data_IF_613543090619
#
_entry.id   IF_613543090619
#
_cell.length_a   1.000
_cell.length_b   1.000
_cell.length_c   1.000
_cell.angle_alpha   90.00
_cell.angle_beta   90.00
_cell.angle_gamma   90.00
#
_symmetry.space_group_name_H-M   'P 1'
#
loop_
_entity.id
_entity.type
_entity.pdbx_description
1 polymer ?
#
# COMPACT_ATOMS: atom_id res chain seq x y z
N UNK A 1 61.55 -63.67 28.21
CA UNK A 1 61.68 -63.94 26.96
C UNK A 1 61.14 -62.16 26.46
N UNK A 2 61.60 -61.53 25.60
CA UNK A 2 61.31 -60.65 25.17
C UNK A 2 61.06 -60.59 23.62
N UNK A 3 59.64 -60.06 23.27
CA UNK A 3 59.09 -59.45 22.67
C UNK A 3 57.60 -58.56 22.36
N UNK A 4 57.65 -57.61 20.89
CA UNK A 4 57.73 -56.74 21.29
C UNK A 4 56.09 -57.53 20.30
N UNK A 5 54.54 -56.99 20.33
CA UNK A 5 53.66 -56.70 19.16
C UNK A 5 53.13 -55.13 18.61
N UNK A 6 53.43 -55.00 17.58
CA UNK A 6 52.71 -53.58 17.12
C UNK A 6 51.42 -53.94 16.12
N UNK A 7 50.77 -52.88 16.51
CA UNK A 7 49.33 -52.80 16.11
C UNK A 7 49.18 -52.84 14.26
N UNK A 8 48.32 -53.64 13.82
CA UNK A 8 47.81 -54.09 12.76
C UNK A 8 47.40 -52.73 11.66
N UNK A 9 48.24 -52.62 10.38
CA UNK A 9 47.88 -51.08 10.07
C UNK A 9 46.21 -51.68 8.79
N UNK A 10 45.13 -50.91 9.21
CA UNK A 10 43.99 -51.06 8.51
C UNK A 10 43.74 -49.77 7.41
N UNK A 11 43.63 -50.02 6.40
CA UNK A 11 43.91 -49.02 5.38
C UNK A 11 42.74 -47.97 5.62
N UNK A 12 43.77 -46.50 5.37
CA UNK A 12 42.41 -45.13 5.19
C UNK A 12 41.76 -45.36 3.48
N UNK A 13 40.76 -45.96 3.54
CA UNK A 13 39.93 -45.61 2.43
C UNK A 13 38.85 -44.15 2.57
N UNK A 14 39.58 -43.45 1.78
CA UNK A 14 39.32 -41.78 1.48
C UNK A 14 38.02 -41.84 0.80
N UNK A 15 37.03 -41.78 1.02
CA UNK A 15 36.16 -41.60 0.68
C UNK A 15 35.68 -40.07 0.65
N UNK A 16 36.13 -39.25 -0.89
CA UNK A 16 35.84 -38.08 -0.93
C UNK A 16 34.66 -38.03 -0.79
N UNK A 17 33.73 -37.93 -0.57
CA UNK A 17 31.93 -37.37 -1.06
C UNK A 17 32.22 -36.08 -1.27
N UNK A 18 32.60 -35.96 -2.62
CA UNK A 18 32.38 -34.57 -3.26
C UNK A 18 30.89 -33.82 -2.84
N UNK A 19 30.89 -32.59 -2.07
CA UNK A 19 29.39 -32.92 -1.62
C UNK A 19 29.49 -31.49 -2.75
N UNK A 20 29.08 -31.50 -3.96
CA UNK A 20 28.12 -30.59 -4.77
C UNK A 20 27.67 -29.52 -3.60
N UNK A 21 28.38 -28.44 -4.33
CA UNK A 21 27.89 -27.15 -4.02
C UNK A 21 26.91 -27.08 -4.09
N UNK A 22 25.69 -26.58 -3.81
CA UNK A 22 24.37 -26.13 -4.59
C UNK A 22 24.67 -25.32 -5.15
N UNK A 23 24.03 -25.95 -6.60
CA UNK A 23 24.36 -24.49 -7.85
C UNK A 23 23.59 -23.47 -7.01
N UNK A 24 24.10 -22.45 -7.24
CA UNK A 24 23.20 -20.98 -7.11
C UNK A 24 22.45 -20.71 -8.17
N UNK A 25 21.76 -21.55 -7.94
CA UNK A 25 20.69 -21.14 -9.29
C UNK A 25 20.26 -19.53 -9.65
N UNK A 26 20.64 -19.13 -11.01
CA UNK A 26 20.06 -17.86 -10.97
C UNK A 26 18.82 -17.33 -10.67
N UNK A 27 18.25 -16.65 -10.21
CA UNK A 27 16.73 -16.36 -9.95
C UNK A 27 16.32 -15.63 -11.38
N UNK A 28 17.20 -15.12 -11.91
CA UNK A 28 16.89 -14.65 -13.54
C UNK A 28 16.66 -16.39 -14.56
N UNK A 29 17.40 -16.82 -14.44
CA UNK A 29 16.69 -18.21 -15.11
C UNK A 29 16.01 -19.30 -14.69
N UNK A 30 15.68 -18.65 -13.35
CA UNK A 30 14.27 -19.65 -12.82
C UNK A 30 13.17 -18.85 -13.02
N UNK A 31 12.77 -17.79 -13.00
CA UNK A 31 11.89 -16.73 -13.71
C UNK A 31 11.58 -17.09 -14.71
N UNK A 32 12.85 -17.03 -15.77
CA UNK A 32 12.46 -17.50 -16.81
C UNK A 32 11.46 -19.01 -17.54
N UNK A 33 12.23 -19.87 -16.94
CA UNK A 33 11.58 -21.34 -16.73
C UNK A 33 10.47 -21.10 -16.22
N UNK A 34 9.96 -20.44 -15.16
CA UNK A 34 8.82 -20.34 -14.07
C UNK A 34 7.81 -20.04 -15.25
N UNK A 35 8.23 -18.75 -16.08
CA UNK A 35 6.96 -18.48 -16.97
C UNK A 35 6.94 -19.15 -17.83
N UNK A 36 7.79 -19.82 -18.35
CA UNK A 36 7.60 -20.95 -19.40
C UNK A 36 6.76 -21.73 -19.18
N UNK A 37 6.95 -22.43 -18.09
CA UNK A 37 6.14 -23.85 -17.38
C UNK A 37 4.57 -23.18 -16.95
N UNK A 38 4.46 -21.65 -16.72
CA UNK A 38 3.26 -21.22 -16.19
C UNK A 38 2.56 -21.44 -17.61
N UNK A 39 2.56 -20.59 -19.05
CA UNK A 39 2.56 -20.42 -20.21
C UNK A 39 2.11 -21.74 -20.81
N UNK A 40 2.70 -22.66 -20.52
CA UNK A 40 2.38 -24.27 -21.21
C UNK A 40 1.37 -24.44 -20.94
N UNK A 41 0.33 -24.55 -19.90
CA UNK A 41 -0.72 -24.68 -19.06
C UNK A 41 -0.82 -26.02 -18.75
N UNK A 42 -0.02 -26.98 -18.76
CA UNK A 42 0.72 -28.75 -18.81
C UNK A 42 0.89 -28.69 -17.35
N UNK A 43 1.23 -28.06 -16.44
CA UNK A 43 2.47 -28.01 -15.43
C UNK A 43 1.44 -28.84 -14.42
N UNK A 44 1.71 -29.94 -13.89
CA UNK A 44 1.27 -30.72 -12.45
C UNK A 44 1.63 -30.20 -11.46
N UNK A 45 2.61 -29.15 -11.46
CA UNK A 45 3.15 -28.52 -10.16
C UNK A 45 2.49 -27.11 -10.11
N UNK A 46 1.32 -26.33 -11.10
CA UNK A 46 1.55 -25.22 -11.19
C UNK A 46 1.36 -24.20 -10.12
N UNK A 47 0.89 -24.65 -9.16
CA UNK A 47 1.15 -24.16 -7.48
C UNK A 47 2.46 -23.46 -7.01
N UNK A 48 3.21 -24.42 -7.57
CA UNK A 48 4.70 -24.19 -7.40
C UNK A 48 5.28 -23.67 -7.80
N UNK A 49 5.44 -23.51 -9.30
CA UNK A 49 5.53 -22.55 -9.88
C UNK A 49 4.84 -20.76 -10.01
N UNK A 50 3.79 -20.99 -9.68
CA UNK A 50 2.96 -19.98 -8.74
C UNK A 50 3.96 -19.15 -7.58
N UNK A 51 4.10 -20.13 -6.35
CA UNK A 51 4.67 -20.27 -4.98
C UNK A 51 6.33 -18.98 -5.86
N UNK A 52 6.87 -20.18 -6.60
CA UNK A 52 8.78 -19.55 -7.28
C UNK A 52 8.16 -18.06 -7.85
N UNK A 53 7.12 -17.96 -8.68
CA UNK A 53 6.98 -16.38 -9.32
C UNK A 53 6.64 -15.49 -8.37
N UNK A 54 5.42 -15.37 -7.37
CA UNK A 54 5.36 -14.53 -6.47
C UNK A 54 6.29 -14.37 -5.97
N UNK A 55 6.94 -15.39 -5.55
CA UNK A 55 8.77 -14.98 -4.69
C UNK A 55 9.48 -14.61 -5.44
N UNK A 56 10.20 -14.36 -6.62
CA UNK A 56 10.70 -13.82 -7.20
C UNK A 56 10.10 -12.20 -6.90
N UNK A 57 9.36 -12.42 -7.80
CA UNK A 57 8.67 -10.88 -7.89
C UNK A 57 8.26 -10.11 -6.88
N UNK A 58 8.27 -10.79 -5.54
CA UNK A 58 8.26 -10.04 -4.44
C UNK A 58 9.60 -9.71 -3.79
N UNK A 59 10.89 -10.30 -3.79
CA UNK A 59 11.95 -10.37 -3.24
C UNK A 59 12.92 -9.43 -4.01
N UNK A 60 12.40 -9.43 -5.75
CA UNK A 60 13.73 -8.84 -6.71
C UNK A 60 12.84 -8.09 -7.39
N UNK A 61 13.10 -6.55 -8.16
CA UNK A 61 13.09 -6.07 -8.67
C UNK A 61 13.32 -6.70 -10.45
N UNK A 62 12.32 -7.15 -10.57
CA UNK A 62 12.36 -7.52 -12.26
C UNK A 62 11.75 -7.27 -13.44
N UNK A 63 11.87 -5.64 -13.34
CA UNK A 63 11.11 -4.86 -14.73
C UNK A 63 11.52 -5.53 -15.80
N UNK A 64 12.98 -5.21 -16.23
CA UNK A 64 14.19 -6.12 -17.47
C UNK A 64 13.68 -7.68 -17.44
N UNK A 65 13.22 -8.01 -16.62
CA UNK A 65 13.33 -9.33 -17.20
C UNK A 65 11.62 -9.73 -17.84
N UNK A 66 11.11 -9.07 -16.90
CA UNK A 66 9.32 -9.19 -18.00
C UNK A 66 8.85 -8.12 -18.66
N UNK A 67 9.19 -7.14 -18.69
CA UNK A 67 8.61 -6.25 -19.54
C UNK A 67 8.36 -6.97 -21.14
N UNK A 68 9.43 -7.58 -22.15
CA UNK A 68 8.67 -8.25 -22.89
C UNK A 68 8.04 -9.46 -22.92
N UNK A 69 7.41 -10.21 -21.99
CA UNK A 69 6.43 -11.17 -20.94
C UNK A 69 5.40 -10.53 -20.63
N UNK A 70 4.92 -9.30 -20.32
CA UNK A 70 4.17 -9.06 -19.55
C UNK A 70 2.26 -9.86 -20.00
N UNK A 71 2.43 -9.92 -20.95
CA UNK A 71 1.36 -10.41 -21.70
C UNK A 71 1.38 -11.70 -21.54
N UNK A 72 2.07 -12.58 -21.58
CA UNK A 72 2.13 -14.07 -20.87
C UNK A 72 1.87 -14.39 -20.24
N UNK A 73 2.92 -13.67 -18.88
CA UNK A 73 3.04 -13.82 -17.36
C UNK A 73 0.90 -13.26 -16.98
N UNK A 74 0.81 -12.22 -17.39
CA UNK A 74 -0.71 -11.94 -16.51
C UNK A 74 -1.80 -12.74 -17.66
N UNK A 75 -1.66 -13.60 -18.45
CA UNK A 75 -2.41 -14.36 -19.26
C UNK A 75 -2.22 -15.61 -18.69
N UNK A 76 -1.15 -15.68 -17.90
CA UNK A 76 -0.97 -17.14 -17.18
C UNK A 76 -1.25 -17.38 -15.63
N UNK A 77 -0.93 -16.04 -14.92
CA UNK A 77 -1.95 -15.56 -13.84
C UNK A 77 -3.64 -15.26 -14.47
N UNK A 78 -4.34 -14.86 -15.10
CA UNK A 78 -5.49 -14.93 -15.50
C UNK A 78 -5.99 -16.20 -15.26
N UNK A 79 -4.76 -16.87 -16.27
CA UNK A 79 -5.83 -18.68 -16.66
C UNK A 79 -6.03 -19.22 -15.50
N UNK A 80 -4.99 -19.10 -14.50
CA UNK A 80 -5.09 -19.79 -12.93
C UNK A 80 -5.81 -19.03 -11.90
N UNK A 81 -6.19 -17.86 -11.98
CA UNK A 81 -7.04 -17.24 -11.13
C UNK A 81 -8.47 -17.79 -11.42
N UNK A 82 -8.70 -18.07 -12.84
CA UNK A 82 -10.40 -18.77 -12.69
C UNK A 82 -10.20 -19.87 -13.24
N UNK A 83 -9.67 -20.80 -13.59
CA UNK A 83 -9.78 -22.02 -13.69
C UNK A 83 -8.93 -22.88 -12.37
N UNK A 84 -8.48 -22.30 -11.36
CA UNK A 84 -7.83 -22.86 -10.32
C UNK A 84 -8.32 -24.28 -9.53
N UNK A 85 -7.43 -24.77 -9.17
CA UNK A 85 -7.40 -26.22 -8.70
C UNK A 85 -7.67 -26.65 -7.01
N UNK A 86 -7.16 -24.88 -6.30
CA UNK A 86 -7.27 -24.86 -5.27
C UNK A 86 -7.40 -23.45 -4.77
N UNK A 87 -8.06 -23.15 -3.69
CA UNK A 87 -7.92 -21.77 -3.13
C UNK A 87 -6.72 -21.25 -3.08
N UNK A 88 -5.74 -21.71 -2.86
CA UNK A 88 -4.52 -20.93 -2.68
C UNK A 88 -3.52 -21.17 -4.16
N UNK A 89 -3.66 -22.08 -5.07
CA UNK A 89 -3.55 -21.01 -6.72
C UNK A 89 -4.00 -19.71 -7.36
N UNK A 90 -5.40 -19.58 -6.59
CA UNK A 90 -5.97 -18.56 -7.15
C UNK A 90 -5.81 -17.43 -6.43
N UNK A 91 -4.71 -17.35 -4.48
CA UNK A 91 -4.82 -16.58 -4.19
C UNK A 91 -3.71 -15.84 -4.53
N UNK A 92 -2.51 -17.16 -5.04
CA UNK A 92 -1.30 -17.06 -5.28
C UNK A 92 -1.15 -16.28 -6.83
N UNK A 93 -2.04 -16.72 -7.78
CA UNK A 93 -2.85 -15.88 -8.84
C UNK A 93 -3.21 -14.43 -8.92
N UNK A 94 -3.65 -13.94 -8.02
CA UNK A 94 -4.31 -12.36 -7.58
C UNK A 94 -3.06 -11.74 -7.25
N UNK A 95 -1.94 -12.63 -6.48
CA UNK A 95 -1.25 -11.47 -5.59
C UNK A 95 0.22 -11.61 -6.65
N UNK A 96 0.13 -12.73 -7.74
CA UNK A 96 1.29 -12.47 -8.55
C UNK A 96 0.94 -11.67 -9.77
N UNK A 97 -0.26 -11.16 -10.12
CA UNK A 97 -1.12 -10.13 -10.77
C UNK A 97 -0.33 -8.50 -9.99
N UNK A 98 -0.86 -8.28 -8.67
CA UNK A 98 -0.35 -7.21 -8.20
C UNK A 98 1.29 -6.97 -8.35
N UNK A 99 1.88 -7.97 -7.88
CA UNK A 99 3.71 -7.98 -7.98
C UNK A 99 3.71 -8.09 -9.64
N UNK A 100 3.13 -8.14 -10.47
CA UNK A 100 3.53 -8.07 -11.99
C UNK A 100 3.71 -6.76 -12.12
N UNK A 101 2.03 -6.25 -11.86
CA UNK A 101 2.22 -4.10 -11.91
C UNK A 101 3.10 -3.89 -11.57
N UNK A 102 3.78 -4.58 -10.05
CA UNK A 102 4.68 -3.58 -9.22
C UNK A 102 5.78 -3.90 -9.80
N UNK A 103 6.30 -4.66 -11.19
CA UNK A 103 7.39 -4.48 -11.22
C UNK A 103 7.40 -3.80 -13.14
N UNK A 104 6.25 -3.67 -13.50
CA UNK A 104 6.20 -2.57 -14.89
C UNK A 104 6.64 -1.56 -14.36
N UNK A 105 7.72 -0.43 -15.48
CA UNK A 105 8.20 0.31 -15.16
C UNK A 105 8.67 1.04 -16.31
N UNK A 106 8.99 0.50 -17.73
CA UNK A 106 9.23 0.69 -18.85
C UNK A 106 8.47 0.93 -19.95
N UNK A 107 6.99 0.88 -19.10
CA UNK A 107 5.99 0.99 -20.37
C UNK A 107 5.15 2.24 -20.18
N UNK A 108 4.76 2.54 -21.58
CA UNK A 108 4.00 3.47 -21.66
C UNK A 108 2.34 3.25 -21.05
N UNK A 109 1.82 4.84 -20.53
CA UNK A 109 0.20 4.74 -19.86
C UNK A 109 -0.88 4.26 -20.69
N UNK A 110 -0.35 3.72 -22.03
CA UNK A 110 -1.68 3.18 -22.72
C UNK A 110 -1.60 2.21 -22.54
N UNK A 111 -0.13 1.63 -22.81
CA UNK A 111 -0.13 0.25 -22.24
C UNK A 111 -0.48 -0.06 -20.89
N UNK A 112 0.35 0.41 -20.12
CA UNK A 112 -0.32 0.01 -18.76
C UNK A 112 -1.99 -0.10 -18.78
N UNK A 113 -2.80 0.66 -18.92
CA UNK A 113 -4.11 0.94 -18.96
C UNK A 113 -4.73 -0.03 -19.86
N UNK A 114 -4.44 -0.86 -21.32
CA UNK A 114 -4.60 -1.52 -22.00
C UNK A 114 -4.39 -3.38 -21.23
N UNK A 115 -3.35 -3.52 -20.32
CA UNK A 115 -2.82 -4.36 -19.63
C UNK A 115 -3.98 -4.69 -18.56
N UNK A 116 -3.84 -3.63 -17.81
CA UNK A 116 -4.96 -3.22 -16.65
C UNK A 116 -6.75 -3.54 -16.72
N UNK A 117 -7.20 -3.15 -18.21
CA UNK A 117 -8.48 -3.52 -18.34
C UNK A 117 -8.61 -4.84 -18.99
N UNK A 118 -7.83 -5.77 -19.03
CA UNK A 118 -7.71 -6.67 -19.41
C UNK A 118 -7.74 -7.92 -18.66
N UNK A 119 -7.54 -7.38 -17.67
CA UNK A 119 -7.36 -8.12 -15.76
C UNK A 119 -8.28 -7.62 -15.21
N UNK A 120 -9.00 -6.76 -15.11
CA UNK A 120 -9.84 -6.25 -14.61
C UNK A 120 -11.61 -6.57 -14.10
N UNK A 121 -12.03 -7.30 -15.74
CA UNK A 121 -13.00 -7.91 -15.09
C UNK A 121 -12.93 -9.38 -14.26
N UNK A 122 -11.95 -9.69 -14.72
CA UNK A 122 -11.45 -11.24 -14.10
C UNK A 122 -11.65 -10.88 -12.21
N UNK A 123 -11.15 -9.78 -12.11
CA UNK A 123 -10.93 -9.54 -10.01
C UNK A 123 -12.58 -9.44 -9.75
N UNK A 124 -12.79 -8.62 -10.57
CA UNK A 124 -14.28 -8.61 -10.36
C UNK A 124 -15.05 -9.36 -10.05
N UNK A 125 -15.09 -9.56 -11.32
CA UNK A 125 -15.83 -11.56 -11.57
C UNK A 125 -15.74 -12.45 -10.44
N UNK A 126 -14.25 -12.35 -9.36
CA UNK A 126 -14.15 -13.46 -8.08
C UNK A 126 -14.45 -12.59 -6.78
N UNK A 127 -14.46 -11.73 -7.28
CA UNK A 127 -15.19 -10.51 -5.67
C UNK A 127 -16.12 -10.88 -5.69
N UNK A 128 -17.15 -10.47 -6.80
CA UNK A 128 -18.11 -10.92 -6.68
C UNK A 128 -18.87 -12.55 -6.66
N UNK A 129 -18.37 -12.98 -7.49
CA UNK A 129 -19.01 -14.52 -7.55
C UNK A 129 -18.23 -15.85 -6.71
N UNK A 130 -17.08 -15.61 -6.36
CA UNK A 130 -16.42 -16.28 -5.63
C UNK A 130 -17.07 -16.77 -4.81
N UNK A 131 -17.17 -18.26 -3.99
CA UNK A 131 -17.83 -18.81 -2.69
C UNK A 131 -16.93 -18.90 -1.76
N UNK A 132 -15.44 -18.95 -1.90
CA UNK A 132 -14.12 -18.60 -1.01
C UNK A 132 -14.03 -17.49 -0.91
N UNK A 133 -13.33 -16.72 0.94
CA UNK A 133 -13.70 -15.72 0.87
C UNK A 133 -12.03 -14.93 0.83
N UNK A 134 -11.36 -15.89 1.13
CA UNK A 134 -9.66 -15.85 0.48
C UNK A 134 -9.55 -15.13 -0.55
N UNK A 135 -10.01 -15.95 -1.90
CA UNK A 135 -9.93 -15.48 -3.29
C UNK A 135 -10.49 -14.04 -3.18
N UNK A 136 -11.71 -13.97 -2.78
CA UNK A 136 -11.74 -12.28 -2.60
C UNK A 136 -11.14 -11.28 -2.15
N UNK A 137 -11.05 -11.61 -0.90
CA UNK A 137 -10.01 -10.61 -0.36
C UNK A 137 -8.34 -10.61 -1.24
N UNK A 138 -7.86 -11.67 -1.13
CA UNK A 138 -6.71 -11.74 -2.55
C UNK A 138 -7.17 -10.53 -3.99
N UNK A 139 -8.51 -11.00 -4.21
CA UNK A 139 -8.40 -10.27 -5.53
C UNK A 139 -8.64 -8.77 -5.10
N UNK A 140 -9.42 -8.74 -3.88
CA UNK A 140 -9.48 -6.85 -3.48
C UNK A 140 -8.34 -6.32 -3.21
N UNK A 141 -7.12 -6.68 -2.34
CA UNK A 141 -5.74 -6.43 -2.56
C UNK A 141 -5.27 -6.06 -3.86
N UNK A 142 -5.46 -6.97 -4.52
CA UNK A 142 -4.83 -6.82 -5.70
C UNK A 142 -5.60 -6.04 -6.74
N UNK A 143 -6.83 -5.94 -6.84
CA UNK A 143 -7.42 -4.91 -7.50
C UNK A 143 -7.26 -3.24 -7.12
N UNK A 144 -7.11 -3.39 -5.56
CA UNK A 144 -6.57 -2.05 -5.42
C UNK A 144 -4.86 -1.51 -6.05
N UNK A 145 -4.39 -2.36 -5.27
CA UNK A 145 -3.17 -2.32 -6.13
C UNK A 145 -2.85 -1.66 -7.34
N UNK A 146 -3.38 -2.43 -8.22
CA UNK A 146 -3.23 -2.39 -9.96
C UNK A 146 -4.05 -0.81 -9.97
N UNK A 147 -5.42 -0.86 -9.77
CA UNK A 147 -6.00 0.08 -9.78
C UNK A 147 -5.17 1.43 -9.19
N UNK A 148 -4.94 1.57 -8.38
CA UNK A 148 -3.29 2.44 -7.63
C UNK A 148 -2.64 3.24 -8.55
N UNK A 149 -2.01 1.81 -9.12
CA UNK A 149 -0.49 1.93 -9.91
C UNK A 149 -1.15 2.32 -11.32
N UNK A 150 -1.95 1.98 -12.28
CA UNK A 150 -1.75 1.60 -13.32
C UNK A 150 -3.14 2.14 -13.93
N UNK A 151 -4.57 2.18 -13.03
CA UNK A 151 -5.51 2.69 -14.21
C UNK A 151 -5.71 4.01 -14.07
N UNK A 152 -6.72 4.22 -15.29
CA UNK A 152 -7.05 5.91 -15.67
C UNK A 152 -8.11 6.58 -14.74
N UNK A 153 -8.00 7.63 -14.38
CA UNK A 153 -8.87 8.77 -13.29
C UNK A 153 -10.18 8.06 -13.13
N UNK A 154 -10.80 7.91 -14.40
CA UNK A 154 -12.44 7.00 -14.55
C UNK A 154 -12.44 5.84 -14.08
N UNK A 155 -11.34 5.08 -14.08
CA UNK A 155 -11.28 3.39 -13.77
C UNK A 155 -10.61 3.51 -12.14
N UNK A 156 -10.05 4.08 -11.99
CA UNK A 156 -10.39 4.55 -10.45
C UNK A 156 -11.25 5.04 -9.50
N UNK A 157 -12.09 5.77 -10.34
CA UNK A 157 -13.57 5.92 -9.61
C UNK A 157 -14.48 5.00 -9.77
N UNK A 158 -14.76 4.77 -11.14
CA UNK A 158 -15.56 3.29 -11.22
C UNK A 158 -15.51 2.08 -10.29
N UNK A 159 -13.81 2.03 -9.71
CA UNK A 159 -13.64 0.36 -8.62
C UNK A 159 -13.91 1.31 -7.41
N UNK A 160 -13.69 2.20 -6.99
CA UNK A 160 -14.25 3.16 -5.60
C UNK A 160 -15.39 2.74 -5.77
N UNK A 161 -16.30 3.24 -6.09
CA UNK A 161 -18.04 3.10 -6.30
C UNK A 161 -18.54 1.63 -6.35
N UNK A 162 -17.66 0.70 -7.00
CA UNK A 162 -17.84 -0.84 -7.06
C UNK A 162 -17.27 -1.46 -5.02
N UNK A 163 -16.46 -0.52 -4.83
CA UNK A 163 -15.88 -1.42 -3.60
C UNK A 163 -16.97 -0.59 -2.61
N UNK A 164 -17.52 0.42 -2.52
CA UNK A 164 -18.28 1.52 -1.75
C UNK A 164 -19.48 0.78 -1.86
N UNK A 165 -20.33 0.15 -3.14
CA UNK A 165 -21.49 -0.61 -2.67
C UNK A 165 -21.48 -1.96 -2.13
N UNK A 166 -20.35 -2.59 -2.07
CA UNK A 166 -20.02 -3.73 -1.66
C UNK A 166 -20.24 -3.22 0.34
N UNK A 167 -19.55 -2.38 0.13
CA UNK A 167 -19.78 -1.94 1.91
C UNK A 167 -20.84 -1.52 2.08
N UNK A 168 -21.55 -0.47 1.48
CA UNK A 168 -22.77 -0.11 1.40
C UNK A 168 -23.95 -0.95 1.47
N UNK A 169 -24.12 -2.31 0.64
CA UNK A 169 -25.04 -2.81 0.62
C UNK A 169 -25.47 -4.41 1.82
N UNK A 170 -24.27 -4.00 2.12
CA UNK A 170 -23.36 -5.34 3.15
C UNK A 170 -23.47 -6.63 2.52
N UNK A 171 -22.47 -6.20 1.26
CA UNK A 171 -22.74 -7.40 0.15
C UNK A 171 -23.18 -8.30 -0.70
N UNK A 172 -24.16 -7.68 -0.53
CA UNK A 172 -26.00 -8.23 -1.15
C UNK A 172 -25.52 -8.68 -2.05
N UNK A 173 -24.68 -8.12 -3.22
CA UNK A 173 -24.71 -8.55 -4.78
C UNK A 173 -23.78 -9.35 -4.87
N UNK A 174 -22.46 -9.82 -3.90
CA UNK A 174 -21.87 -10.19 -3.84
C UNK A 174 -21.34 -11.67 -3.11
N UNK A 175 -22.46 -12.49 -3.42
CA UNK A 175 -22.37 -14.09 -3.02
C UNK A 175 -21.39 -14.05 -1.60
N UNK A 176 -22.40 -13.19 -0.42
CA UNK A 176 -21.80 -13.43 0.78
C UNK A 176 -22.67 -14.17 1.65
N UNK A 177 -23.65 -14.84 1.22
CA UNK A 177 -24.51 -15.39 2.24
C UNK A 177 -24.61 -16.68 2.75
N UNK A 178 -23.52 -17.54 2.35
CA UNK A 178 -22.55 -18.38 2.75
C UNK A 178 -21.81 -18.35 3.52
N UNK A 179 -20.84 -17.34 3.86
CA UNK A 179 -19.73 -16.82 4.35
C UNK A 179 -19.91 -16.84 6.16
N UNK A 180 -19.20 -17.22 7.22
CA UNK A 180 -19.58 -17.23 8.07
C UNK A 180 -19.32 -15.56 8.87
N UNK A 181 -19.99 -14.89 10.28
CA UNK A 181 -19.89 -13.58 10.57
C UNK A 181 -18.55 -13.29 10.36
N UNK A 182 -17.36 -14.04 10.57
CA UNK A 182 -15.74 -13.17 11.25
C UNK A 182 -15.17 -13.63 9.32
N UNK A 183 -15.74 -14.43 8.12
CA UNK A 183 -15.07 -14.09 7.14
C UNK A 183 -15.69 -13.35 6.40
N UNK A 184 -16.94 -12.66 6.61
CA UNK A 184 -17.49 -11.64 6.18
C UNK A 184 -16.98 -10.40 6.97
N UNK A 185 -16.41 -10.04 8.09
CA UNK A 185 -15.80 -8.67 8.60
C UNK A 185 -14.38 -9.06 8.25
N UNK A 186 -13.93 -10.40 8.12
CA UNK A 186 -12.69 -10.03 7.07
C UNK A 186 -12.72 -9.09 5.35
N UNK A 187 -13.98 -9.73 5.44
CA UNK A 187 -14.11 -9.30 3.79
C UNK A 187 -14.45 -7.71 3.56
N UNK A 188 -15.32 -7.25 4.96
CA UNK A 188 -15.23 -5.94 4.68
C UNK A 188 -14.43 -4.98 5.02
N UNK A 189 -13.27 -5.23 6.04
CA UNK A 189 -12.28 -4.74 6.84
C UNK A 189 -11.43 -4.80 5.20
N UNK A 190 -11.44 -5.71 4.67
CA UNK A 190 -10.43 -5.84 3.32
C UNK A 190 -11.37 -4.48 2.04
N UNK A 191 -12.72 -4.85 2.28
CA UNK A 191 -12.98 -3.63 1.45
C UNK A 191 -12.84 -1.96 1.69
N UNK A 192 -12.73 -2.09 3.03
CA UNK A 192 -12.60 -0.88 3.44
C UNK A 192 -11.39 -0.30 2.98
N UNK A 193 -9.94 -1.40 3.35
CA UNK A 193 -8.71 -0.83 3.23
C UNK A 193 -8.23 -0.65 1.64
N UNK A 194 -9.06 -1.42 0.51
CA UNK A 194 -8.93 -0.99 -0.45
C UNK A 194 -9.66 0.18 -1.16
N UNK A 195 -10.77 0.56 -0.77
CA UNK A 195 -11.84 1.68 -0.74
C UNK A 195 -10.85 2.99 -0.34
N UNK A 196 -10.17 2.95 0.73
CA UNK A 196 -9.07 4.10 1.48
C UNK A 196 -7.91 4.48 0.13
N UNK A 197 -7.70 3.39 -0.13
CA UNK A 197 -6.42 3.36 -1.04
C UNK A 197 -6.72 4.19 -2.08
N UNK A 198 -7.57 3.56 -2.90
CA UNK A 198 -8.57 4.11 -4.04
C UNK A 198 -9.08 5.81 -4.21
N UNK A 199 -9.37 6.36 -2.78
CA UNK A 199 -9.68 7.47 -2.14
C UNK A 199 -7.83 8.29 -2.40
N UNK A 200 -7.20 7.76 -1.61
CA UNK A 200 -5.86 8.30 -1.77
C UNK A 200 -5.76 8.66 -3.14
N UNK A 201 -5.86 7.25 -4.41
CA UNK A 201 -5.26 7.67 -5.67
C UNK A 201 -6.11 8.97 -6.26
N UNK A 202 -7.36 8.67 -6.16
CA UNK A 202 -8.43 9.80 -6.59
C UNK A 202 -8.37 11.38 -6.49
N UNK A 203 -8.05 11.63 -4.94
CA UNK A 203 -8.20 12.89 -4.23
C UNK A 203 -6.68 13.65 -3.88
N UNK A 204 -5.23 12.85 -4.40
CA UNK A 204 -4.20 13.06 -4.00
C UNK A 204 -2.92 12.92 -4.86
N UNK A 205 -3.89 12.50 -6.23
CA UNK A 205 -2.80 12.41 -7.88
C UNK A 205 -3.86 13.42 -8.68
N UNK A 206 -3.20 14.13 -9.24
CA UNK A 206 -3.68 14.86 -10.69
C UNK A 206 -4.05 16.29 -9.92
N UNK A 207 -5.24 16.63 -10.92
CA UNK A 207 -5.51 17.73 -10.19
C UNK A 207 -7.16 17.60 -9.63
N UNK A 208 -7.08 17.95 -8.52
CA UNK A 208 -8.49 17.57 -7.29
C UNK A 208 -9.54 18.55 -7.38
N UNK A 209 -10.34 18.59 -7.87
CA UNK A 209 -11.56 19.39 -7.68
C UNK A 209 -12.24 18.95 -6.19
N UNK A 210 -12.22 20.29 -5.56
CA UNK A 210 -12.68 20.76 -4.33
C UNK A 210 -14.56 19.82 -4.35
N UNK A 211 -15.30 20.12 -5.08
CA UNK A 211 -16.59 19.92 -5.07
C UNK A 211 -17.10 18.53 -4.91
N UNK A 212 -16.31 18.06 -6.03
CA UNK A 212 -16.27 16.31 -6.42
C UNK A 212 -15.80 16.15 -5.03
N UNK A 213 -14.66 16.17 -4.31
CA UNK A 213 -13.99 15.33 -3.26
C UNK A 213 -15.02 15.58 -2.07
N UNK A 214 -15.89 16.90 -2.07
CA UNK A 214 -16.83 17.12 -0.71
C UNK A 214 -18.33 16.19 -1.51
N UNK A 215 -18.26 16.07 -2.31
CA UNK A 215 -19.11 15.13 -2.59
C UNK A 215 -19.38 13.80 -2.20
N UNK A 216 -18.12 13.30 -2.55
CA UNK A 216 -18.02 12.04 -2.46
C UNK A 216 -17.91 12.09 -0.46
N UNK A 217 -17.38 12.96 -0.10
CA UNK A 217 -17.17 12.70 1.18
C UNK A 217 -18.88 12.58 2.10
N UNK A 218 -19.52 13.60 1.91
CA UNK A 218 -20.51 13.77 2.09
C UNK A 218 -21.46 12.85 1.86
N UNK A 219 -21.02 12.05 0.80
CA UNK A 219 -21.65 10.35 0.21
C UNK A 219 -21.16 9.24 1.53
N UNK A 220 -20.17 9.41 1.70
CA UNK A 220 -19.41 7.87 2.04
C UNK A 220 -19.72 8.44 3.69
N UNK A 221 -19.41 9.36 4.03
CA UNK A 221 -19.51 9.49 5.59
C UNK A 221 -20.28 9.03 6.60
N UNK A 222 -21.68 8.54 6.36
CA UNK A 222 -22.39 8.09 7.09
C UNK A 222 -22.50 6.82 7.21
N UNK A 223 -22.22 6.21 6.03
CA UNK A 223 -21.74 4.46 6.45
C UNK A 223 -20.28 4.59 7.11
N UNK A 224 -19.71 5.25 6.90
CA UNK A 224 -18.53 5.00 7.82
C UNK A 224 -18.56 5.00 9.31
N UNK A 225 -19.11 6.41 9.28
CA UNK A 225 -19.75 6.75 10.72
C UNK A 225 -20.62 5.34 11.36
N UNK A 226 -21.23 4.54 11.10
CA UNK A 226 -21.96 3.32 11.19
C UNK A 226 -20.65 2.27 11.86
N UNK A 227 -20.05 2.04 10.70
CA UNK A 227 -18.89 1.21 10.93
C UNK A 227 -17.77 1.45 11.73
N UNK A 228 -17.88 2.54 12.42
CA UNK A 228 -17.12 2.94 13.53
C UNK A 228 -17.41 2.18 14.83
N UNK A 229 -18.83 2.08 14.86
CA UNK A 229 -19.25 1.43 16.08
C UNK A 229 -19.61 0.05 15.95
N UNK A 230 -19.06 -0.90 14.81
CA UNK A 230 -19.14 -2.18 14.28
C UNK A 230 -18.20 -3.42 15.53
N UNK A 231 -18.63 -4.23 15.55
CA UNK A 231 -18.17 -5.25 16.94
C UNK A 231 -16.55 -5.12 16.51
N UNK A 232 -16.34 -5.61 15.34
CA UNK A 232 -15.18 -5.99 14.43
C UNK A 232 -13.68 -4.86 14.47
N UNK A 233 -12.74 -5.23 14.95
CA UNK A 233 -12.10 -4.30 15.44
C UNK A 233 -10.92 -3.73 14.06
N UNK A 234 -10.82 -4.44 13.09
CA UNK A 234 -10.44 -4.13 12.13
C UNK A 234 -11.34 -3.70 10.82
N UNK A 235 -12.49 -3.71 11.08
CA UNK A 235 -13.34 -2.85 10.64
C UNK A 235 -13.52 -1.70 10.87
N UNK A 236 -13.32 -1.71 12.31
CA UNK A 236 -13.24 0.05 13.06
C UNK A 236 -12.43 0.93 12.69
N UNK A 237 -11.16 0.26 12.38
CA UNK A 237 -9.83 0.69 11.84
C UNK A 237 -9.66 1.28 10.98
N UNK A 238 -10.00 0.52 10.03
CA UNK A 238 -10.23 0.68 8.51
C UNK A 238 -11.33 1.66 8.56
N UNK A 239 -12.32 2.15 8.64
CA UNK A 239 -13.07 2.80 8.94
C UNK A 239 -12.95 4.51 9.24
N UNK A 240 -12.14 4.00 10.09
CA UNK A 240 -11.38 5.39 11.01
C UNK A 240 -10.25 5.89 10.20
N UNK A 241 -9.82 5.08 9.17
CA UNK A 241 -8.58 5.29 8.75
C UNK A 241 -8.85 5.66 7.43
N UNK A 242 -9.94 6.22 6.84
CA UNK A 242 -10.62 6.36 5.42
C UNK A 242 -11.11 7.66 6.21
N UNK A 243 -11.97 7.73 7.26
CA UNK A 243 -12.20 9.25 8.11
C UNK A 243 -11.06 10.02 7.97
N UNK A 244 -9.86 9.42 8.83
CA UNK A 244 -8.69 10.29 8.64
C UNK A 244 -7.94 11.10 7.46
N UNK A 245 -8.15 10.21 6.46
CA UNK A 245 -7.83 10.58 4.75
C UNK A 245 -8.40 11.63 4.41
N UNK A 246 -10.06 10.92 4.37
CA UNK A 246 -10.45 12.22 3.98
C UNK A 246 -10.67 13.69 4.23
N UNK A 247 -10.88 13.30 6.23
CA UNK A 247 -10.85 14.64 6.53
C UNK A 247 -9.00 15.49 6.38
N UNK A 248 -7.75 14.75 6.24
CA UNK A 248 -6.72 15.00 6.05
C UNK A 248 -6.91 15.42 4.56
N UNK A 249 -7.51 15.49 3.95
CA UNK A 249 -7.63 15.76 2.23
C UNK A 249 -8.35 17.25 2.12
N UNK A 250 -9.36 17.28 2.58
CA UNK A 250 -10.85 18.01 2.68
C UNK A 250 -9.75 19.32 3.19
N UNK A 251 -9.09 19.21 4.50
CA UNK A 251 -8.49 20.32 5.10
C UNK A 251 -7.63 21.26 4.58
N UNK A 252 -7.22 20.58 3.41
CA UNK A 252 -6.12 21.13 2.46
C UNK A 252 -6.56 22.28 2.01
N UNK A 253 -7.88 22.14 1.34
CA UNK A 253 -8.65 22.85 0.84
C UNK A 253 -9.28 24.10 1.50
N UNK A 254 -9.62 23.91 2.89
CA UNK A 254 -10.56 24.29 3.70
C UNK A 254 -9.98 25.55 4.20
N UNK A 255 -8.43 25.12 4.59
CA UNK A 255 -7.45 26.24 5.14
C UNK A 255 -7.12 27.27 4.48
N UNK A 256 -6.39 26.78 3.32
CA UNK A 256 -5.67 27.79 1.87
C UNK A 256 -6.75 29.43 1.87
N UNK A 257 -8.10 29.43 2.27
CA UNK A 257 -8.59 30.94 1.94
C UNK A 257 -8.13 31.74 3.54
N UNK A 258 -8.35 31.57 4.44
CA UNK A 258 -8.08 32.29 5.72
C UNK A 258 -7.06 32.69 6.17
N UNK A 259 -5.75 32.43 5.26
CA UNK A 259 -4.89 32.83 5.75
C UNK A 259 -3.72 33.70 4.94
N UNK A 260 -4.53 34.02 3.27
CA UNK A 260 -4.02 34.73 2.43
C UNK A 260 -4.62 36.23 2.43
N UNK A 261 -4.49 37.39 3.13
CA UNK A 261 -4.74 38.29 3.45
C UNK A 261 -4.22 39.06 2.40
N UNK A 262 -5.11 38.67 0.84
CA UNK A 262 -4.93 39.47 -0.34
C UNK A 262 -6.25 39.89 -0.63
N UNK A 263 -6.06 40.70 -1.26
CA UNK A 263 -7.32 41.94 -1.64
C UNK A 263 -8.37 41.02 -2.79
N UNK A 264 -9.29 40.63 -1.96
CA UNK A 264 -11.18 40.92 -2.60
C UNK A 264 -11.81 40.31 -3.40
N UNK A 265 -11.46 38.54 -3.25
CA UNK A 265 -12.13 37.53 -3.19
C UNK A 265 -13.14 37.19 -2.59
N UNK A 266 -14.29 37.51 -2.92
CA UNK A 266 -15.57 36.75 -2.05
C UNK A 266 -15.36 35.87 -1.14
N UNK A 267 -15.59 36.08 0.03
CA UNK A 267 -15.52 35.06 1.32
C UNK A 267 -16.66 33.75 1.01
N UNK A 268 -15.86 32.56 0.58
CA UNK A 268 -16.15 31.66 0.18
C UNK A 268 -16.81 30.75 1.02
N UNK A 269 -18.30 30.53 1.49
CA UNK A 269 -18.67 29.62 3.20
C UNK A 269 -18.34 28.63 2.56
N UNK A 270 -16.84 27.79 3.31
CA UNK A 270 -16.94 26.84 2.94
C UNK A 270 -17.71 25.47 3.38
N UNK A 271 -18.13 24.32 3.64
CA UNK A 271 -19.11 23.38 3.76
C UNK A 271 -18.31 22.94 4.96
N UNK A 272 -18.86 23.24 6.19
CA UNK A 272 -19.12 22.21 7.18
C UNK A 272 -19.27 20.55 7.58
N UNK A 273 -18.80 20.05 7.86
CA UNK A 273 -19.48 18.42 8.08
C UNK A 273 -20.51 18.28 9.68
N UNK A 274 -22.01 17.99 9.10
CA UNK A 274 -22.94 18.05 9.66
C UNK A 274 -22.64 17.54 11.40
N UNK A 275 -22.28 16.55 11.17
CA UNK A 275 -22.03 15.59 12.68
C UNK A 275 -20.45 15.65 13.00
N UNK A 276 -19.89 16.88 12.69
CA UNK A 276 -18.72 16.97 12.82
C UNK A 276 -18.41 16.62 14.74
N UNK A 277 -19.35 16.86 15.72
CA UNK A 277 -19.23 16.49 16.88
C UNK A 277 -19.66 15.28 17.50
N UNK A 278 -20.21 14.87 16.83
CA UNK A 278 -21.31 13.17 17.05
C UNK A 278 -19.39 12.24 16.49
N UNK A 279 -18.98 12.42 15.41
CA UNK A 279 -17.83 11.79 14.72
C UNK A 279 -16.75 12.09 16.36
N UNK A 280 -16.15 13.21 15.72
CA UNK A 280 -15.58 13.36 17.07
C UNK A 280 -15.45 13.36 18.58
N UNK A 281 -16.76 13.35 18.96
CA UNK A 281 -16.65 11.53 19.99
C UNK A 281 -16.87 10.54 20.20
N UNK A 282 -16.84 9.59 18.66
CA UNK A 282 -16.69 8.27 18.54
C UNK A 282 -15.42 8.17 18.44
N UNK A 283 -14.75 8.97 18.08
CA UNK A 283 -13.30 8.89 17.69
C UNK A 283 -12.40 8.94 19.06
N UNK A 284 -12.83 9.88 20.00
CA UNK A 284 -12.11 10.11 21.26
C UNK A 284 -12.63 9.12 21.84
N UNK A 285 -13.75 8.43 21.63
CA UNK A 285 -13.90 7.02 22.59
C UNK A 285 -13.11 5.81 22.13
N UNK A 286 -13.02 5.67 20.65
CA UNK A 286 -12.51 4.34 20.55
C UNK A 286 -10.60 4.64 20.68
N UNK A 287 -10.39 6.02 21.06
CA UNK A 287 -8.80 6.16 21.00
C UNK A 287 -8.31 5.81 22.88
N UNK A 288 -9.52 5.67 23.78
CA UNK A 288 -8.93 5.81 25.10
C UNK A 288 -9.90 4.35 25.24
N UNK A 289 -10.42 3.24 24.72
CA UNK A 289 -11.09 2.24 24.69
C UNK A 289 -10.69 1.20 25.49
N UNK A 290 -11.22 1.28 27.19
CA UNK A 290 -10.72 0.52 28.10
C UNK A 290 -11.12 -1.43 28.21
N UNK A 291 -12.16 -1.35 27.05
CA UNK A 291 -12.90 -2.47 27.57
C UNK A 291 -11.93 -4.08 27.06
N UNK A 292 -12.33 -4.33 29.11
CA UNK A 292 -11.29 -5.05 29.03
C UNK A 292 -11.49 -6.77 28.28
N UNK A 293 -12.65 -6.70 28.19
CA UNK A 293 -13.02 -7.99 26.85
C UNK A 293 -12.22 -7.95 25.62
N UNK A 294 -11.61 -7.59 25.01
CA UNK A 294 -10.72 -7.07 23.54
C UNK A 294 -9.31 -7.57 24.45
N UNK A 295 -8.55 -8.44 23.43
CA UNK A 295 -6.79 -8.53 23.94
C UNK A 295 -6.12 -7.73 23.77
N UNK A 296 -5.23 -7.38 24.45
CA UNK A 296 -3.92 -6.23 24.80
C UNK A 296 -3.74 -5.88 23.75
N UNK A 297 -3.47 -7.00 23.07
CA UNK A 297 -2.79 -6.23 21.81
C UNK A 297 -3.62 -5.17 20.92
N UNK A 298 -4.72 -6.40 20.43
CA UNK A 298 -5.95 -5.73 20.21
C UNK A 298 -6.14 -3.88 20.57
N UNK A 299 -6.45 -3.64 21.55
CA UNK A 299 -6.49 -2.63 22.37
C UNK A 299 -5.58 -1.67 22.25
N UNK A 300 -4.33 -1.75 22.09
CA UNK A 300 -3.10 -1.10 22.05
C UNK A 300 -2.89 -0.47 20.65
N UNK A 301 -2.73 -1.30 19.21
CA UNK A 301 -3.08 -0.90 18.23
C UNK A 301 -4.10 0.42 17.98
N UNK A 302 -5.39 -0.66 18.05
CA UNK A 302 -6.27 0.43 17.65
C UNK A 302 -6.65 2.01 18.46
N UNK A 303 -6.00 2.28 19.65
CA UNK A 303 -6.18 3.39 20.48
C UNK A 303 -4.60 4.19 20.02
N UNK A 304 -4.02 3.32 19.16
CA UNK A 304 -2.82 4.22 18.47
C UNK A 304 -3.27 4.73 17.22
N UNK A 305 -3.94 3.83 16.46
CA UNK A 305 -4.51 4.79 15.64
C UNK A 305 -5.68 5.60 15.04
N UNK A 306 -6.61 5.74 16.25
CA UNK A 306 -7.71 6.76 16.34
C UNK A 306 -6.82 7.72 17.29
N UNK A 307 -5.87 7.93 18.15
CA UNK A 307 -5.53 8.89 18.69
C UNK A 307 -4.51 9.77 17.43
N UNK A 308 -4.26 9.23 16.31
CA UNK A 308 -3.98 9.86 14.89
C UNK A 308 -5.27 9.85 14.34
N UNK A 309 -6.15 8.97 14.24
CA UNK A 309 -7.33 10.14 13.38
C UNK A 309 -7.61 11.03 14.09
N UNK A 310 -8.14 11.01 15.30
CA UNK A 310 -8.72 11.99 16.23
C UNK A 310 -7.29 13.44 15.86
N UNK A 311 -6.14 12.75 15.93
CA UNK A 311 -5.21 14.44 15.70
C UNK A 311 -5.76 15.28 14.45
N UNK A 312 -5.58 13.80 12.99
CA UNK A 312 -6.16 14.38 12.06
C UNK A 312 -7.39 15.49 11.76
N UNK A 313 -8.66 14.62 12.55
CA UNK A 313 -9.83 15.23 11.93
C UNK A 313 -9.94 16.89 12.97
N UNK A 314 -9.56 16.27 14.11
CA UNK A 314 -10.00 17.86 15.21
C UNK A 314 -8.39 18.94 14.91
N UNK A 315 -7.29 18.33 15.07
CA UNK A 315 -6.34 19.50 15.15
C UNK A 315 -5.74 19.71 13.67
N UNK A 316 -5.89 18.36 12.42
CA UNK A 316 -5.87 18.54 11.38
C UNK A 316 -3.98 18.40 11.10
N UNK A 317 -3.67 17.38 12.09
CA UNK A 317 -2.24 17.04 12.44
C UNK A 317 -2.36 15.39 11.72
N UNK A 318 -1.47 15.26 10.08
CA UNK A 318 -1.56 14.30 9.62
C UNK A 318 -0.38 13.12 10.54
N UNK A 319 -0.79 11.73 10.95
CA UNK A 319 0.24 10.30 10.73
C UNK A 319 1.54 10.80 10.29
N UNK A 320 2.45 10.00 10.62
CA UNK A 320 3.81 10.07 9.96
C UNK A 320 4.75 8.77 10.53
N UNK A 321 4.80 8.08 9.58
CA UNK A 321 5.64 6.62 9.42
C UNK A 321 7.25 7.10 9.22
N UNK A 322 8.22 6.55 9.70
CA UNK A 322 9.35 6.40 9.58
C UNK A 322 10.46 4.85 9.38
N UNK A 323 11.02 4.82 8.17
CA UNK A 323 11.65 3.11 7.59
C UNK A 323 12.75 3.65 7.79
N UNK A 324 13.88 3.23 7.83
CA UNK A 324 15.22 3.40 7.66
C UNK A 324 15.65 2.36 6.91
N UNK A 325 16.50 3.14 5.64
CA UNK A 325 16.82 2.16 4.38
C UNK A 325 17.85 2.36 4.17
N UNK A 326 19.10 2.15 3.65
CA UNK A 326 20.50 2.25 3.59
C UNK A 326 21.22 3.79 3.97
N UNK A 327 20.99 3.45 5.39
CA UNK A 327 21.66 4.30 5.99
C UNK A 327 20.75 5.87 6.15
N UNK A 328 20.01 5.64 5.86
CA UNK A 328 19.03 7.25 5.64
C UNK A 328 17.40 6.76 6.12
N UNK A 329 16.62 7.72 6.86
CA UNK A 329 14.96 7.74 7.06
C UNK A 329 14.14 8.35 6.31
N UNK A 330 13.31 6.78 5.90
CA UNK A 330 12.50 8.04 4.86
C UNK A 330 11.28 8.14 5.39
N UNK A 331 10.64 8.90 5.79
CA UNK A 331 9.64 9.74 6.31
C UNK A 331 7.83 9.94 5.36
N UNK A 332 6.89 9.25 5.61
CA UNK A 332 6.11 8.97 5.50
C UNK A 332 4.75 9.71 5.71
N UNK A 333 4.41 10.88 5.52
CA UNK A 333 3.37 11.68 6.21
C UNK A 333 2.38 11.84 5.98
N UNK A 334 1.28 11.26 6.30
CA UNK A 334 -0.31 11.82 5.73
C UNK A 334 -0.81 10.10 5.23
N UNK A 335 -2.07 9.95 5.82
CA UNK A 335 -2.49 8.72 5.33
C UNK A 335 -2.55 8.43 4.06
N UNK A 336 -2.61 9.40 3.04
CA UNK A 336 -2.53 9.00 1.55
C UNK A 336 -1.40 8.60 1.55
N UNK A 337 -0.57 8.74 1.97
CA UNK A 337 0.97 8.18 2.20
C UNK A 337 0.74 6.26 2.66
N UNK A 338 0.28 6.80 3.94
CA UNK A 338 0.92 5.78 4.61
C UNK A 338 -0.30 4.51 3.89
N UNK A 339 -1.61 4.96 3.67
CA UNK A 339 -2.29 3.78 3.43
C UNK A 339 -1.89 2.62 2.13
N UNK A 340 -1.51 3.43 1.05
CA UNK A 340 -0.88 2.77 0.23
C UNK A 340 0.33 2.07 0.38
N UNK A 341 1.17 2.46 1.31
CA UNK A 341 2.56 1.93 1.86
C UNK A 341 2.33 0.60 2.71
N UNK A 342 1.31 0.67 3.46
CA UNK A 342 1.05 -0.66 3.84
C UNK A 342 0.50 -1.60 3.39
N UNK A 343 -0.22 -1.66 2.10
CA UNK A 343 -0.59 -2.52 1.09
C UNK A 343 0.33 -2.84 0.21
N UNK A 344 1.10 -1.97 -0.35
CA UNK A 344 2.73 -2.56 -1.12
C UNK A 344 3.79 -3.15 0.06
N UNK A 345 4.02 -3.08 1.21
CA UNK A 345 4.21 -3.88 2.16
C UNK A 345 3.81 -4.64 2.51
N UNK A 346 2.33 -4.87 2.58
CA UNK A 346 1.79 -6.55 2.77
C UNK A 346 2.21 -7.16 0.97
N UNK A 347 2.12 -7.27 0.13
CA UNK A 347 1.97 -7.86 -0.98
C UNK A 347 3.76 -8.13 -1.02
N UNK A 348 4.76 -7.16 -1.21
CA UNK A 348 6.27 -7.31 -1.39
C UNK A 348 6.36 -8.50 -0.09
N UNK A 349 6.01 -8.20 1.24
CA UNK A 349 6.49 -8.72 2.57
C UNK A 349 8.08 -8.68 2.33
N UNK A 350 8.67 -9.36 2.57
CA UNK A 350 10.32 -9.20 2.95
C UNK A 350 10.83 -8.65 2.08
N UNK A 351 10.12 -8.71 0.75
CA UNK A 351 11.42 -8.01 -0.17
C UNK A 351 11.08 -6.49 -0.25
N UNK A 352 9.63 -5.53 0.24
CA UNK A 352 9.36 -4.80 0.42
C UNK A 352 10.41 -3.64 0.25
N UNK A 353 11.58 -3.77 1.18
CA UNK A 353 12.66 -2.90 1.81
C UNK A 353 13.76 -2.98 0.16
N UNK A 354 13.93 -4.00 -0.40
CA UNK A 354 14.43 -4.27 -1.68
C UNK A 354 14.06 -2.94 -2.93
N UNK A 355 12.60 -3.61 -2.83
CA UNK A 355 11.86 -2.74 -3.97
C UNK A 355 12.27 -1.30 -3.66
N UNK A 356 11.59 -0.73 -2.34
CA UNK A 356 11.83 0.39 -1.88
C UNK A 356 13.09 1.09 -2.23
N UNK A 357 14.55 0.32 -2.65
CA UNK A 357 15.82 0.97 -3.00
C UNK A 357 15.37 0.95 -4.51
N UNK A 358 15.17 0.11 -5.09
CA UNK A 358 15.08 -0.52 -6.71
C UNK A 358 14.21 0.10 -7.73
N UNK A 359 13.08 0.08 -6.82
CA UNK A 359 11.88 -0.05 -8.23
C UNK A 359 11.54 1.96 -8.18
N UNK A 360 11.46 2.53 -9.41
CA UNK A 360 11.32 3.80 -9.29
C UNK A 360 9.74 4.24 -9.90
N UNK A 361 8.92 3.18 -10.14
CA UNK A 361 7.34 3.42 -9.77
C UNK A 361 7.20 3.63 -8.29
N UNK A 362 7.51 3.12 -7.21
CA UNK A 362 7.26 3.12 -6.00
C UNK A 362 8.13 4.52 -5.05
N UNK A 363 9.39 4.78 -6.08
CA UNK A 363 10.21 6.37 -5.50
C UNK A 363 9.04 6.96 -6.06
N UNK A 364 8.72 7.10 -7.16
CA UNK A 364 7.69 8.39 -7.73
C UNK A 364 6.31 8.37 -6.83
N UNK A 365 5.02 6.87 -6.91
CA UNK A 365 4.77 6.87 -5.61
C UNK A 365 4.88 7.90 -4.50
N UNK A 366 6.01 7.29 -4.04
CA UNK A 366 6.16 7.72 -2.50
C UNK A 366 7.18 9.41 -2.06
N UNK A 367 7.57 9.34 -3.61
CA UNK A 367 8.66 10.77 -3.71
C UNK A 367 9.48 10.72 -2.59
N UNK A 368 10.63 9.79 -2.73
CA UNK A 368 11.47 10.13 -1.89
C UNK A 368 12.75 9.87 -2.83
N UNK A 369 14.19 9.91 -2.41
CA UNK A 369 15.00 9.89 -3.04
C UNK A 369 16.25 8.91 -2.08
N UNK A 370 16.92 7.87 -2.75
CA UNK A 370 18.24 7.05 -2.05
C UNK A 370 19.20 7.61 -2.90
N UNK A 371 20.01 8.83 -2.75
CA UNK A 371 21.24 9.20 -3.34
C UNK A 371 21.99 8.08 -3.10
N UNK A 372 23.31 7.38 -4.81
CA UNK A 372 23.97 6.54 -4.36
C UNK A 372 24.77 7.02 -3.53
N UNK A 373 25.55 6.64 -2.80
CA UNK A 373 26.87 6.59 -2.14
C UNK A 373 27.98 7.87 -3.09
N UNK A 374 28.43 8.84 -3.03
CA UNK A 374 29.44 9.07 -3.36
C UNK A 374 30.07 9.93 -2.50
N UNK A 375 31.19 9.53 -1.81
CA UNK A 375 32.33 10.05 -1.63
C UNK A 375 32.64 10.97 -2.09
N UNK A 376 33.00 12.57 -0.84
CA UNK A 376 33.29 13.49 -1.42
C UNK A 376 32.91 14.43 -2.48
N UNK A 377 31.61 15.21 -1.78
CA UNK A 377 31.50 16.26 -2.28
C UNK A 377 30.47 17.28 -1.42
N UNK A 378 30.42 18.72 -1.30
CA UNK A 378 30.17 19.60 -0.64
C UNK A 378 28.50 19.46 -0.21
N UNK A 379 28.38 19.90 1.13
CA UNK A 379 27.04 19.87 1.46
C UNK A 379 26.17 21.92 0.86
N UNK A 380 26.26 21.30 -0.43
CA UNK A 380 25.26 21.68 -1.15
C UNK A 380 23.92 21.72 -1.75
N UNK A 381 22.44 21.73 -0.96
CA UNK A 381 21.44 20.97 -1.14
C UNK A 381 20.86 21.41 -2.40
N UNK A 382 21.14 20.38 -3.36
CA UNK A 382 20.52 19.94 -4.39
C UNK A 382 19.80 18.43 -4.07
N UNK A 383 19.10 18.75 -3.21
CA UNK A 383 18.15 17.31 -3.23
C UNK A 383 17.88 17.40 -4.94
N UNK A 384 18.06 15.66 -5.14
CA UNK A 384 17.58 16.06 -6.85
C UNK A 384 16.11 15.95 -6.69
N UNK A 385 16.09 17.21 -7.67
CA UNK A 385 14.68 18.15 -7.70
C UNK A 385 13.72 17.03 -8.49
N UNK A 386 12.55 16.46 -7.99
CA UNK A 386 11.69 16.00 -8.68
C UNK A 386 10.68 17.25 -8.55
N UNK A 387 10.49 16.66 -10.19
CA UNK A 387 9.61 17.57 -10.36
C UNK A 387 8.70 18.31 -10.37
N UNK A 388 8.59 19.14 -9.95
CA UNK A 388 6.95 19.81 -9.20
C UNK A 388 6.05 19.65 -9.83
N UNK A 389 6.34 20.01 -10.98
CA UNK A 389 4.61 20.36 -12.03
C UNK A 389 4.07 18.90 -11.97
N UNK A 390 4.43 18.03 -11.72
CA UNK A 390 4.25 16.54 -11.75
C UNK A 390 3.04 15.86 -10.12
N UNK A 391 3.37 16.98 -9.44
CA UNK A 391 2.46 17.15 -8.41
C UNK A 391 1.14 17.50 -8.50
N UNK A 392 -0.03 16.77 -7.39
CA UNK A 392 -1.32 17.23 -7.36
C UNK A 392 -1.09 18.36 -6.97
N UNK A 393 -2.41 19.26 -6.77
CA UNK A 393 -2.46 20.51 -6.33
C UNK A 393 -2.71 20.27 -4.53
N UNK A 394 -3.41 18.82 -4.42
CA UNK A 394 -3.25 18.56 -3.03
C UNK A 394 -1.77 18.32 -2.39
N UNK A 395 -0.66 17.44 -3.10
CA UNK A 395 0.41 17.67 -2.74
C UNK A 395 1.49 18.67 -2.59
N UNK A 396 1.15 19.20 -3.64
CA UNK A 396 1.84 20.66 -3.91
C UNK A 396 1.62 21.73 -2.48
N UNK A 397 0.22 21.78 -1.94
CA UNK A 397 -0.66 22.35 -0.87
C UNK A 397 0.50 21.78 -0.06
N UNK A 398 0.33 19.89 0.27
CA UNK A 398 1.42 19.60 1.39
C UNK A 398 2.69 20.01 1.64
N UNK A 399 3.27 19.98 0.35
CA UNK A 399 5.06 20.36 0.65
C UNK A 399 4.86 21.74 0.96
N UNK A 400 4.09 23.19 0.07
CA UNK A 400 4.18 24.12 0.70
C UNK A 400 3.98 24.32 2.42
N UNK A 401 3.17 24.09 3.13
CA UNK A 401 2.87 23.52 4.18
C UNK A 401 4.14 23.63 5.28
N UNK A 402 4.56 22.58 4.78
CA UNK A 402 5.24 21.30 5.63
C UNK A 402 6.97 22.65 5.25
N UNK A 403 6.81 23.49 4.29
CA UNK A 403 8.09 24.09 3.77
C UNK A 403 7.90 25.85 4.81
N UNK A 404 6.63 26.02 4.97
CA UNK A 404 6.31 26.88 5.99
C UNK A 404 6.35 27.16 7.44
N UNK A 405 5.65 25.81 7.98
CA UNK A 405 5.96 24.93 9.04
C UNK A 405 7.67 24.98 9.30
N UNK A 406 8.64 24.34 8.72
CA UNK A 406 9.71 24.19 8.78
C UNK A 406 10.41 25.77 8.81
N UNK A 407 10.44 26.23 8.18
CA UNK A 407 11.00 27.90 8.06
C UNK A 407 10.93 28.50 9.22
N UNK A 408 9.04 28.19 9.66
CA UNK A 408 9.05 28.95 11.05
C UNK A 408 9.68 28.66 12.28
N UNK A 409 9.53 27.43 12.18
CA UNK A 409 10.33 26.75 13.55
C UNK A 409 11.80 26.34 12.92
N UNK A 410 12.80 27.18 11.99
CA UNK A 410 13.93 27.71 12.06
C UNK A 410 14.23 28.83 12.19
N UNK A 411 13.31 29.79 12.00
CA UNK A 411 12.99 31.36 12.31
C UNK A 411 13.05 31.37 14.37
N UNK A 412 12.36 30.46 14.75
CA UNK A 412 11.69 30.81 16.30
C UNK A 412 13.34 30.19 16.81
N UNK A 413 13.88 28.89 16.48
CA UNK A 413 14.92 28.60 17.20
C UNK A 413 16.28 29.45 17.04
N UNK A 414 16.08 30.25 15.83
CA UNK A 414 17.44 30.84 15.67
C UNK A 414 17.04 32.46 16.52
N UNK A 415 15.89 32.45 16.74
CA UNK A 415 15.56 33.63 17.86
C UNK A 415 16.03 33.41 19.46
N UNK A 416 15.48 31.99 19.96
CA UNK A 416 15.81 31.55 20.73
C UNK A 416 17.36 30.96 21.35
N UNK A 417 17.98 31.37 20.45
CA UNK A 417 19.50 30.97 19.99
C UNK A 417 20.59 32.11 20.28
N UNK A 418 19.43 33.20 20.19
CA UNK A 418 20.12 35.00 20.02
C UNK A 418 19.79 35.14 21.79
N UNK A 419 18.69 34.78 22.23
CA UNK A 419 18.77 34.97 23.35
C UNK A 419 20.04 34.43 24.38
N UNK A 420 19.83 33.22 24.13
CA UNK A 420 21.06 32.59 24.94
C UNK A 420 21.87 32.47 24.81
N UNK A 421 22.75 33.38 23.85
CA UNK A 421 24.00 34.03 23.26
C UNK A 421 24.36 35.74 24.39
N UNK A 422 23.59 36.22 25.27
CA UNK A 422 23.56 37.17 25.27
C UNK A 422 23.65 37.61 26.92
N UNK A 423 24.47 37.12 27.86
CA UNK A 423 24.76 37.15 28.91
C UNK A 423 25.93 36.77 28.88
#
# INVERSE_FOLDING_TARGET
>A
MYANFQPKKVAKVSSKIEREAPEIVNWVDQLSQTIDELSEGKSNNREESLETLVDILASHHASSQIEDRLEDVLGALKRSLLKNSSTHEACLAAKGIALTFINMEDISESEGDDLYRRILPSLRNRIKDSEQVDIKISCLQTLALITYTAASDIDKQLVRDYLFDLIETDGADFNVESLSPNELDNLFSEALQAYGILFAASFTTGVVDFDVLWEELEKVMPVHEMLLESPDKDIRIAAGENVGLMFETANIFLKSDSDEEGDGEEETVKPEYDNMDGLVHTLKELSIDSSRRRAKSDRTEQKSVFRDVVRSVEENVRPSEELKIGGKVLTFRGWAKILPLNAFRHVLGQGFQHHLKTNDMMKGIFRYSIGRQQEDADDSGDDDAFDKSTLSNVDRKFINDENKKSRTKQLRNARLGKESSGY
#
